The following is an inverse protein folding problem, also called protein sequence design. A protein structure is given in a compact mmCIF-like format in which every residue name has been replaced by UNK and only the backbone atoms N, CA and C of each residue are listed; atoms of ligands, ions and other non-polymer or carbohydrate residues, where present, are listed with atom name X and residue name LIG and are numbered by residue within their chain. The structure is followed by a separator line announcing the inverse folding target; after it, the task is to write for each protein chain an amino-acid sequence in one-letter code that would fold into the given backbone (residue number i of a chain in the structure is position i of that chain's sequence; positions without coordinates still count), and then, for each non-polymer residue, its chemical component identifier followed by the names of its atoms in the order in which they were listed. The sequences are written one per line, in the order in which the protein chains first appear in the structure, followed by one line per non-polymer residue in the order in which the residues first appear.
data_IF_662573088964
#
_entry.id   IF_662573088964
#
_cell.length_a   1.000
_cell.length_b   1.000
_cell.length_c   1.000
_cell.angle_alpha   90.00
_cell.angle_beta   90.00
_cell.angle_gamma   90.00
#
_symmetry.space_group_name_H-M   'P 1'
#
loop_
_entity.id
_entity.type
_entity.pdbx_description
1 polymer ?
#
# COMPACT_ATOMS: atom_id res chain seq x y z
N UNK A 1 -5.69 3.40 -8.89
CA UNK A 1 -6.81 1.98 -8.83
C UNK A 1 -7.60 2.31 -7.87
N UNK A 2 -7.66 3.18 -6.54
CA UNK A 2 -8.72 3.59 -5.66
C UNK A 2 -10.07 4.54 -6.26
N UNK A 3 -9.27 5.70 -6.68
CA UNK A 3 -9.56 6.85 -6.99
C UNK A 3 -10.89 6.40 -7.97
N UNK A 4 -10.20 5.81 -9.20
CA UNK A 4 -11.32 5.26 -10.08
C UNK A 4 -12.37 3.95 -9.79
N UNK A 5 -11.73 3.35 -8.70
CA UNK A 5 -13.49 2.38 -8.42
C UNK A 5 -14.30 3.47 -7.69
N UNK A 6 -13.70 4.29 -6.97
CA UNK A 6 -14.63 4.99 -6.55
C UNK A 6 -15.66 5.91 -7.45
N UNK A 7 -14.74 6.90 -8.46
CA UNK A 7 -15.42 7.71 -8.99
C UNK A 7 -15.87 7.07 -10.38
N UNK A 8 -15.34 6.41 -10.69
CA UNK A 8 -15.75 5.96 -12.30
C UNK A 8 -16.73 4.46 -12.29
N UNK A 9 -16.33 3.75 -11.42
CA UNK A 9 -17.06 2.67 -11.53
C UNK A 9 -17.92 2.26 -10.58
N UNK A 10 -17.52 2.67 -9.60
CA UNK A 10 -18.56 2.68 -8.02
C UNK A 10 -18.35 1.64 -7.45
N UNK A 11 -18.39 1.30 -5.92
CA UNK A 11 -17.35 0.35 -5.17
C UNK A 11 -18.39 -0.89 -5.21
N UNK A 12 -19.56 -0.55 -5.27
CA UNK A 12 -20.79 -1.23 -5.65
C UNK A 12 -20.66 -2.34 -6.88
N UNK A 13 -20.83 -1.59 -8.20
CA UNK A 13 -20.70 -2.47 -9.09
C UNK A 13 -19.12 -2.81 -9.49
N UNK A 14 -18.29 -2.04 -8.78
CA UNK A 14 -16.85 -2.97 -8.88
C UNK A 14 -17.16 -4.03 -8.06
N UNK A 15 -18.02 -4.61 -7.02
CA UNK A 15 -18.38 -6.12 -6.46
C UNK A 15 -18.80 -6.64 -7.37
N UNK A 16 -19.77 -6.71 -7.63
CA UNK A 16 -20.71 -7.03 -8.23
C UNK A 16 -20.28 -7.48 -9.64
N UNK A 17 -19.53 -7.01 -10.48
CA UNK A 17 -19.04 -7.00 -11.69
C UNK A 17 -17.69 -8.17 -11.67
N UNK A 18 -16.79 -7.31 -11.18
CA UNK A 18 -14.72 -7.75 -10.98
C UNK A 18 -15.16 -9.18 -9.63
N UNK A 19 -15.65 -8.86 -8.89
CA UNK A 19 -15.09 -10.00 -7.37
C UNK A 19 -16.34 -10.89 -7.31
N UNK A 20 -17.86 -10.80 -7.86
CA UNK A 20 -18.34 -11.90 -8.11
C UNK A 20 -18.02 -12.59 -9.30
N UNK A 21 -16.89 -12.44 -10.14
CA UNK A 21 -16.63 -13.19 -11.11
C UNK A 21 -15.26 -13.57 -11.08
N UNK A 22 -15.09 -13.41 -9.16
CA UNK A 22 -13.53 -14.23 -9.02
C UNK A 22 -14.43 -15.31 -7.63
N UNK A 23 -15.62 -15.48 -7.42
CA UNK A 23 -16.79 -16.58 -7.05
C UNK A 23 -16.42 -16.17 -5.53
N UNK A 24 -16.23 -15.00 -5.11
CA UNK A 24 -15.96 -14.61 -3.56
C UNK A 24 -17.60 -14.46 -3.03
N UNK A 25 -17.20 -14.62 -1.70
CA UNK A 25 -18.51 -14.62 -1.12
C UNK A 25 -18.83 -12.91 -0.84
N UNK A 26 -19.91 -12.52 -0.67
CA UNK A 26 -20.71 -11.22 -0.50
C UNK A 26 -19.86 -10.04 -1.05
N UNK A 27 -19.97 -9.56 -2.39
CA UNK A 27 -18.94 -9.34 -3.62
C UNK A 27 -18.92 -7.67 -3.48
N UNK A 28 -20.78 -7.39 -3.42
CA UNK A 28 -20.64 -5.87 -3.27
C UNK A 28 -19.84 -5.36 -1.56
N UNK A 29 -20.23 -5.92 -0.78
CA UNK A 29 -19.13 -5.22 0.57
C UNK A 29 -18.06 -5.81 0.71
N UNK A 30 -17.12 -6.66 -0.04
CA UNK A 30 -15.90 -6.76 -0.72
C UNK A 30 -15.22 -5.65 -1.59
N UNK A 31 -16.43 -5.26 -2.39
CA UNK A 31 -15.86 -3.84 -3.70
C UNK A 31 -15.87 -2.87 -2.42
N UNK A 32 -17.03 -1.96 -1.79
CA UNK A 32 -16.52 -1.03 -0.60
C UNK A 32 -15.51 -1.41 0.09
N UNK A 33 -14.88 -2.80 0.84
CA UNK A 33 -13.79 -2.76 1.52
C UNK A 33 -12.52 -2.41 0.84
N UNK A 34 -12.68 -3.43 -0.20
CA UNK A 34 -11.02 -2.91 -0.86
C UNK A 34 -11.26 -1.78 -1.39
N UNK A 35 -12.29 -1.02 -1.96
CA UNK A 35 -12.31 0.55 -2.68
C UNK A 35 -11.60 1.30 -1.41
N UNK A 36 -12.06 1.56 -0.21
CA UNK A 36 -12.12 2.10 1.38
C UNK A 36 -10.24 2.12 1.78
N UNK A 37 -10.33 0.08 1.74
CA UNK A 37 -8.84 0.45 2.02
C UNK A 37 -8.10 0.72 1.44
N UNK A 38 -8.26 0.92 -0.08
CA UNK A 38 -7.16 1.76 -0.73
C UNK A 38 -7.26 3.10 -0.81
N UNK A 39 -8.13 3.55 -0.32
CA UNK A 39 -8.11 5.10 -0.83
C UNK A 39 -7.67 5.39 0.64
N UNK A 40 -8.45 5.10 1.88
CA UNK A 40 -8.02 5.66 3.22
C UNK A 40 -6.91 5.26 3.67
N UNK A 41 -6.44 3.70 3.43
CA UNK A 41 -5.19 3.49 3.73
C UNK A 41 -3.94 4.05 2.61
N UNK A 42 -4.25 4.56 1.64
CA UNK A 42 -3.88 5.20 0.44
C UNK A 42 -3.16 6.64 1.38
N UNK A 43 -4.18 7.53 1.66
CA UNK A 43 -3.84 8.86 2.34
C UNK A 43 -3.28 8.41 3.56
N UNK A 44 -3.70 7.52 4.64
CA UNK A 44 -3.12 7.46 5.86
C UNK A 44 -1.69 7.21 5.24
N UNK A 45 -1.37 6.24 4.37
CA UNK A 45 0.26 5.85 4.14
C UNK A 45 1.03 7.03 3.55
N UNK A 46 0.55 7.89 2.48
CA UNK A 46 1.02 9.17 2.41
C UNK A 46 1.37 9.97 3.39
N UNK A 47 0.47 10.35 4.16
CA UNK A 47 0.56 11.14 5.34
C UNK A 47 1.29 10.94 6.47
N UNK A 48 1.91 9.55 6.43
CA UNK A 48 2.31 8.40 7.28
C UNK A 48 2.23 8.44 8.58
N UNK A 49 0.68 8.45 8.63
CA UNK A 49 -0.21 8.24 9.83
C UNK A 49 -0.38 6.48 10.01
N UNK A 50 -0.14 5.53 11.21
CA UNK A 50 -0.30 4.72 11.57
C UNK A 50 0.25 3.25 10.87
N UNK A 51 1.39 3.93 9.88
CA UNK A 51 2.13 3.97 8.70
C UNK A 51 2.54 1.96 8.47
N UNK A 52 2.88 1.12 9.51
CA UNK A 52 2.71 -0.16 9.36
C UNK A 52 1.24 -1.11 9.08
N UNK A 53 0.34 -0.63 9.91
CA UNK A 53 -0.85 -0.89 9.88
C UNK A 53 -1.43 -0.13 8.03
N UNK A 54 -1.44 1.12 8.16
CA UNK A 54 -1.44 1.05 6.31
C UNK A 54 -0.97 0.76 5.22
N UNK A 55 0.41 0.46 5.35
CA UNK A 55 0.82 -0.71 4.38
C UNK A 55 1.07 -1.87 4.75
N UNK A 56 0.32 -2.82 5.53
CA UNK A 56 -0.32 -4.05 5.93
C UNK A 56 -1.51 -3.87 5.08
N UNK A 57 -2.04 -3.13 5.63
CA UNK A 57 -3.91 -3.39 4.69
C UNK A 57 -3.63 -3.04 3.01
N UNK A 58 -2.72 -1.78 2.73
CA UNK A 58 -2.47 -1.68 1.73
C UNK A 58 -1.91 -3.07 0.78
N UNK A 59 -0.84 -3.70 1.17
CA UNK A 59 -0.07 -4.82 0.55
C UNK A 59 -1.41 -5.71 0.42
N UNK A 60 -1.74 -6.11 1.38
CA UNK A 60 -2.43 -7.08 1.42
C UNK A 60 -3.74 -6.74 0.52
N UNK A 61 -3.96 -5.83 0.52
CA UNK A 61 -5.18 -5.62 -1.21
C UNK A 61 -4.62 -6.12 -2.35
N UNK A 62 -3.64 -5.40 -2.30
CA UNK A 62 -2.85 -5.59 -3.93
C UNK A 62 -2.28 -6.62 -4.06
N UNK A 63 -1.97 -7.97 -2.80
CA UNK A 63 -1.61 -9.17 -3.45
C UNK A 63 -2.68 -9.51 -3.98
N UNK A 64 -3.96 -9.78 -3.19
CA UNK A 64 -5.13 -10.40 -3.08
C UNK A 64 -5.19 -10.25 -4.98
N UNK A 65 -5.05 -8.55 -5.14
CA UNK A 65 -5.17 -8.43 -7.38
C UNK A 65 -4.42 -9.01 -7.76
N UNK A 66 -2.87 -9.35 -7.31
CA UNK A 66 -2.01 -9.92 -8.25
C UNK A 66 -2.36 -11.32 -8.10
N UNK A 67 -2.85 -11.66 -7.18
CA UNK A 67 -3.26 -13.47 -7.41
C UNK A 67 -4.43 -13.82 -7.99
N UNK A 68 -5.56 -12.96 -7.91
CA UNK A 68 -6.73 -13.52 -8.05
C UNK A 68 -7.10 -12.75 -9.76
N UNK A 69 -6.59 -11.31 -9.83
CA UNK A 69 -7.13 -10.79 -10.84
C UNK A 69 -5.75 -11.03 -11.88
N UNK A 70 -4.68 -10.55 -12.08
CA UNK A 70 -3.31 -10.80 -12.67
C UNK A 70 -2.91 -12.10 -13.26
N UNK A 71 -2.96 -13.43 -12.75
CA UNK A 71 -2.28 -14.21 -13.25
C UNK A 71 -1.83 -14.20 -15.15
N UNK A 72 -3.40 -14.41 -15.82
CA UNK A 72 -3.58 -14.14 -17.29
C UNK A 72 -3.06 -13.12 -17.70
N UNK A 73 -2.96 -11.92 -17.14
CA UNK A 73 -2.29 -10.67 -17.79
C UNK A 73 -0.79 -10.79 -17.22
N UNK A 74 0.06 -11.43 -16.87
CA UNK A 74 1.34 -11.51 -16.04
C UNK A 74 1.88 -10.23 -15.33
N UNK A 75 3.39 -10.28 -15.64
CA UNK A 75 3.59 -8.57 -14.92
C UNK A 75 3.49 -7.70 -15.83
N UNK A 76 3.75 -7.73 -17.21
CA UNK A 76 3.42 -7.07 -17.88
C UNK A 76 2.84 -7.41 -18.87
N UNK A 77 1.36 -6.96 -19.13
CA UNK A 77 0.48 -6.81 -20.04
C UNK A 77 0.78 -6.98 -21.38
N UNK A 78 0.00 -7.93 -22.04
CA UNK A 78 0.31 -8.14 -23.39
C UNK A 78 -0.96 -6.76 -24.03
N UNK A 79 0.15 -6.77 -25.54
CA UNK A 79 -0.07 -5.59 -26.31
C UNK A 79 -1.80 -5.58 -26.32
N UNK A 80 -2.89 -5.07 -26.39
CA UNK A 80 -3.95 -5.00 -26.51
C UNK A 80 -4.68 -5.40 -25.21
N UNK A 81 -4.16 -5.87 -24.41
CA UNK A 81 -4.69 -5.96 -22.94
C UNK A 81 -6.00 -5.06 -22.02
N UNK A 82 -7.06 -5.11 -22.03
CA UNK A 82 -7.79 -3.88 -21.34
C UNK A 82 -7.52 -3.79 -19.78
N UNK A 83 -6.57 -4.70 -19.17
CA UNK A 83 -6.22 -4.23 -17.68
C UNK A 83 -4.53 -4.21 -18.22
N UNK A 84 -4.15 -3.53 -17.40
CA UNK A 84 -2.65 -3.13 -17.21
C UNK A 84 -1.84 -4.91 -16.02
N UNK A 85 -0.57 -5.36 -16.78
CA UNK A 85 0.03 -6.25 -15.31
C UNK A 85 0.13 -5.99 -14.18
N UNK A 86 0.89 -6.93 -13.57
CA UNK A 86 1.09 -6.62 -12.29
C UNK A 86 2.18 -6.16 -11.73
N UNK A 87 2.97 -5.13 -12.48
CA UNK A 87 4.09 -4.19 -12.83
C UNK A 87 3.48 -3.07 -11.20
N UNK A 88 2.38 -2.30 -11.74
CA UNK A 88 2.55 -1.86 -10.59
C UNK A 88 1.70 -2.08 -9.07
N UNK A 89 1.16 -3.12 -9.29
CA UNK A 89 0.98 -3.90 -7.71
C UNK A 89 2.23 -4.40 -6.95
N UNK A 90 3.13 -4.82 -7.99
CA UNK A 90 4.41 -5.26 -7.16
C UNK A 90 5.08 -4.10 -6.92
N UNK A 91 5.07 -2.94 -7.47
CA UNK A 91 5.68 -2.18 -7.24
C UNK A 91 5.32 -1.39 -6.24
N UNK A 92 3.81 -1.22 -5.59
CA UNK A 92 3.24 -0.69 -4.77
C UNK A 92 3.73 -1.37 -3.15
N UNK A 93 3.26 -2.80 -3.63
CA UNK A 93 3.95 -4.15 -2.38
C UNK A 93 5.33 -3.90 -2.03
N UNK A 94 5.92 -3.54 -3.33
CA UNK A 94 7.78 -3.61 -2.49
C UNK A 94 7.95 -2.32 -1.55
N UNK A 95 6.96 -1.45 -2.06
CA UNK A 95 7.24 -0.25 -1.59
C UNK A 95 6.40 -0.17 -0.48
N UNK A 96 5.04 -0.81 -0.15
CA UNK A 96 4.31 -0.94 0.94
C UNK A 96 5.60 -1.98 2.27
N UNK A 97 6.10 -3.08 2.02
CA UNK A 97 7.11 -3.97 2.85
C UNK A 97 8.10 -2.96 3.13
N UNK A 98 8.52 -2.33 2.07
CA UNK A 98 9.81 -1.07 2.55
C UNK A 98 9.13 -0.58 4.02
N UNK A 99 7.71 0.31 3.99
CA UNK A 99 7.56 1.23 4.57
C UNK A 99 6.77 0.11 5.88
N UNK A 100 6.57 -0.89 5.60
CA UNK A 100 6.24 -2.28 6.88
C UNK A 100 7.59 -2.19 7.56
N UNK A 101 8.80 -2.59 7.06
CA UNK A 101 10.34 -3.13 7.57
C UNK A 101 10.79 -1.74 8.45
N UNK A 102 10.60 -0.68 7.40
CA UNK A 102 11.53 0.63 7.89
C UNK A 102 10.96 1.24 8.70
N UNK A 103 9.43 1.67 8.83
CA UNK A 103 8.72 2.29 9.58
C UNK A 103 8.30 3.97 8.84
N UNK A 104 7.63 4.70 9.69
CA UNK A 104 7.38 5.78 8.76
C UNK A 104 7.84 7.05 8.75
N UNK A 105 9.17 7.19 9.44
CA UNK A 105 10.49 8.16 8.51
C UNK A 105 9.74 9.56 9.43
N UNK A 106 10.91 9.90 9.56
CA UNK A 106 11.50 11.73 10.21
C UNK A 106 10.07 12.43 9.05
N UNK A 107 9.73 13.01 8.26
CA UNK A 107 8.65 13.67 8.10
C UNK A 107 6.79 13.16 8.12
N UNK A 108 6.59 11.71 8.81
CA UNK A 108 5.52 11.37 8.84
C UNK A 108 5.04 12.28 10.35
N UNK A 109 3.60 11.77 9.98
CA UNK A 109 2.61 12.32 11.22
C UNK A 109 3.02 11.29 12.54
N UNK A 110 3.29 10.27 11.86
CA UNK A 110 3.60 8.95 13.50
C UNK A 110 4.90 9.26 14.42
N UNK A 111 5.62 9.65 13.39
CA UNK A 111 6.95 10.51 14.09
C UNK A 111 6.81 11.85 14.59
N UNK A 112 5.80 12.74 14.48
CA UNK A 112 5.50 14.17 14.71
C UNK A 112 4.31 13.91 16.53
N UNK A 113 3.24 12.47 15.86
CA UNK A 113 2.43 12.53 16.81
C UNK A 113 3.00 11.23 17.96
N UNK A 114 4.57 10.72 17.93
CA UNK A 114 5.08 9.77 18.23
C UNK A 114 4.51 8.49 18.72
N UNK A 115 3.53 8.28 17.61
CA UNK A 115 2.81 7.16 17.69
C UNK A 115 3.70 5.70 17.14
N UNK A 116 4.32 5.93 16.13
CA UNK A 116 5.02 4.79 15.64
C UNK A 116 6.45 5.63 15.24
N UNK A 117 7.70 4.37 15.50
CA UNK A 117 9.05 4.66 15.09
C UNK A 117 9.50 3.95 13.96
N UNK A 118 10.72 4.75 13.43
CA UNK A 118 11.69 4.55 12.67
C UNK A 118 12.58 3.35 12.75
N UNK A 119 12.98 2.46 12.28
CA UNK A 119 14.20 1.74 12.98
C UNK A 119 15.03 2.13 13.35
N UNK A 120 16.25 2.20 14.39
CA UNK A 120 16.76 3.12 15.03
C UNK A 120 18.47 2.71 14.49
N UNK A 121 18.76 2.04 13.16
CA UNK A 121 19.79 2.22 12.34
C UNK A 121 19.53 3.09 11.61
N UNK A 122 18.55 3.80 10.79
CA UNK A 122 18.24 4.73 10.64
C UNK A 122 18.36 6.47 10.86
N UNK A 123 18.19 6.06 11.99
CA UNK A 123 17.96 7.31 12.91
C UNK A 123 19.34 7.44 13.40
N UNK A 124 20.09 7.01 13.89
CA UNK A 124 21.38 7.12 14.46
C UNK A 124 22.38 6.97 13.02
N UNK A 125 21.99 6.99 11.36
CA UNK A 125 22.72 7.59 10.60
C UNK A 125 22.77 9.22 10.20
N UNK A 126 21.34 9.49 10.38
CA UNK A 126 20.72 10.81 10.21
C UNK A 126 21.24 11.70 11.06
N UNK A 127 21.73 11.40 12.77
CA UNK A 127 22.64 12.00 13.51
C UNK A 127 24.20 11.41 13.81
N UNK A 128 24.68 11.46 12.63
CA UNK A 128 26.35 11.04 13.05
C UNK A 128 26.62 11.98 14.27
N UNK A 129 26.91 11.25 15.59
CA UNK A 129 27.17 11.25 16.44
C UNK A 129 28.86 12.15 16.29
N UNK A 130 29.27 13.28 16.50
CA UNK A 130 30.09 14.65 16.21
C UNK A 130 30.94 13.52 17.44
N UNK A 131 31.40 12.49 17.38
CA UNK A 131 32.35 12.24 18.05
C UNK A 131 33.43 13.01 18.04
N UNK A 132 33.77 13.57 19.68
CA UNK A 132 34.39 14.60 20.08
C UNK A 132 35.97 13.83 20.19
N UNK A 133 36.51 13.72 19.30
CA UNK A 133 38.16 13.61 19.45
C UNK A 133 38.60 15.00 19.96
N UNK A 134 38.12 15.07 21.31
CA UNK A 134 38.59 15.75 22.41
C UNK A 134 39.16 14.88 23.56
N UNK A 135 39.99 13.90 23.21
CA UNK A 135 41.04 13.39 24.45
C UNK A 135 42.42 13.51 23.53
N UNK A 136 43.23 14.81 23.18
CA UNK A 136 43.82 14.95 24.57
C UNK A 136 44.83 14.02 25.29
#
# INVERSE_FOLDING_TARGET
MAWQKLVDIGPAIFGQSMIADLGLPVPELLGWAVTLTELVGGVLLVLGLITRVSATLLASVLIGAAILVKPDLGVIAPIGSMLPGAELDLALIAGAVGAMLLGPGKPSLDHVMGIERTVPALEAADHPKVERTVAA
#
